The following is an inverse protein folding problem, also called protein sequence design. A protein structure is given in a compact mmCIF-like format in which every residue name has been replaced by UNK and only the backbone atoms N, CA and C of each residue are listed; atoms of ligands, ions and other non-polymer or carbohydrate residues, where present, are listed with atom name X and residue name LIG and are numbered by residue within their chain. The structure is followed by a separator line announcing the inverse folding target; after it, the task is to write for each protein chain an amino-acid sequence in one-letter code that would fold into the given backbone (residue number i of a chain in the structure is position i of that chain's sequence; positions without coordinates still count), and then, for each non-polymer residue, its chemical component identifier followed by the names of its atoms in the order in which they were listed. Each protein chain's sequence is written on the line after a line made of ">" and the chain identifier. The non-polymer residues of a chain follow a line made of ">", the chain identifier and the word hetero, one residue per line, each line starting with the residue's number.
data_IF_544129897825
#
_entry.id   IF_544129897825
#
_cell.length_a   1.000
_cell.length_b   1.000
_cell.length_c   1.000
_cell.angle_alpha   90.00
_cell.angle_beta   90.00
_cell.angle_gamma   90.00
#
_symmetry.space_group_name_H-M   'P 1'
#
loop_
_entity.id
_entity.type
_entity.pdbx_description
1 polymer ?
#
# COMPACT_ATOMS: atom_id res chain seq x y z
N UNK A 1 -0.36 4.17 -7.43
CA UNK A 1 -0.75 2.88 -7.58
C UNK A 1 -0.23 2.16 -6.98
N UNK A 2 -1.59 1.51 -6.16
CA UNK A 2 -1.32 0.28 -5.25
C UNK A 2 -0.18 -0.82 -5.79
N UNK A 3 0.12 -1.12 -6.66
CA UNK A 3 1.58 -1.82 -7.12
C UNK A 3 2.83 -0.99 -7.07
N UNK A 4 2.57 0.38 -6.48
CA UNK A 4 4.40 1.02 -6.23
C UNK A 4 4.68 0.30 -4.64
N UNK A 5 3.41 0.11 -4.29
CA UNK A 5 3.88 -0.45 -2.34
C UNK A 5 4.12 -2.01 -2.46
N UNK A 6 4.45 -2.41 -3.82
CA UNK A 6 4.46 -3.94 -3.24
C UNK A 6 6.29 -4.38 -3.68
N UNK A 7 6.05 -5.46 -2.93
CA UNK A 7 7.90 -5.88 -2.88
C UNK A 7 8.36 -6.72 -4.37
N UNK A 8 9.13 -6.49 -4.61
CA UNK A 8 10.20 -7.49 -5.54
C UNK A 8 8.96 -8.69 -5.96
N UNK A 9 9.01 -8.80 -6.72
CA UNK A 9 8.18 -10.13 -7.72
C UNK A 9 8.53 -11.63 -7.19
N UNK A 10 10.10 -11.48 -7.10
CA UNK A 10 10.79 -12.42 -6.39
C UNK A 10 10.52 -13.40 -5.02
N UNK A 11 9.78 -12.72 -4.39
CA UNK A 11 9.94 -12.60 -3.10
C UNK A 11 8.39 -13.46 -2.93
N UNK A 12 7.80 -13.32 -4.54
CA UNK A 12 6.21 -14.22 -4.15
C UNK A 12 6.24 -15.26 -5.00
N UNK A 13 7.33 -15.39 -5.80
CA UNK A 13 7.06 -16.42 -7.08
C UNK A 13 8.73 -17.31 -6.39
N UNK A 14 9.55 -16.84 -5.90
CA UNK A 14 10.80 -18.24 -5.90
C UNK A 14 10.85 -18.15 -4.18
N UNK A 15 10.28 -19.62 -4.12
CA UNK A 15 10.76 -20.03 -2.53
C UNK A 15 12.10 -20.07 -2.23
N UNK A 16 12.15 -19.92 -0.81
CA UNK A 16 13.29 -20.13 -0.31
C UNK A 16 13.86 -22.05 -0.67
N UNK A 17 15.66 -21.89 -0.94
CA UNK A 17 15.84 -23.03 -2.05
C UNK A 17 16.51 -23.90 -0.61
N UNK A 18 16.44 -23.75 0.54
CA UNK A 18 17.57 -24.30 1.76
C UNK A 18 17.03 -23.64 2.72
N UNK A 19 16.90 -24.77 4.16
CA UNK A 19 17.13 -24.42 5.48
C UNK A 19 15.64 -24.92 6.35
N UNK A 20 15.47 -23.98 7.58
CA UNK A 20 14.66 -24.20 8.21
C UNK A 20 13.38 -23.85 7.60
N UNK A 21 13.37 -22.51 6.66
CA UNK A 21 11.82 -22.18 5.86
C UNK A 21 12.35 -21.99 4.01
N UNK A 22 12.42 -23.49 3.66
CA UNK A 22 12.66 -23.98 2.39
C UNK A 22 11.48 -24.06 1.88
N UNK A 23 11.57 -24.25 0.98
CA UNK A 23 9.74 -23.86 0.00
C UNK A 23 8.47 -23.03 0.24
N UNK A 24 9.12 -22.05 1.39
CA UNK A 24 8.34 -20.67 1.92
C UNK A 24 8.64 -19.39 0.96
N UNK A 25 7.43 -18.84 1.02
CA UNK A 25 7.38 -17.39 -0.03
C UNK A 25 6.19 -16.78 0.31
N UNK A 26 6.05 -15.22 -0.13
CA UNK A 26 4.62 -14.16 0.49
C UNK A 26 3.75 -14.81 -0.87
N UNK A 27 2.90 -14.72 -0.10
CA UNK A 27 1.18 -15.14 -0.57
C UNK A 27 0.85 -14.10 -1.12
N UNK A 28 0.75 -13.57 -2.48
CA UNK A 28 0.56 -12.27 -2.99
C UNK A 28 -0.90 -12.01 -2.08
N UNK A 29 -1.82 -12.71 -2.34
CA UNK A 29 -3.34 -12.59 -1.73
C UNK A 29 -2.86 -12.17 -0.43
N UNK A 30 -2.13 -12.80 0.90
CA UNK A 30 -2.15 -12.28 1.83
C UNK A 30 -1.41 -11.02 2.03
N UNK A 31 -1.06 -10.85 1.38
CA UNK A 31 0.18 -9.54 1.22
C UNK A 31 -0.84 -8.62 0.79
N UNK A 32 -1.72 -8.33 -0.13
CA UNK A 32 -3.11 -7.87 -0.73
C UNK A 32 -4.15 -7.33 0.63
N UNK A 33 -4.32 -8.24 0.92
CA UNK A 33 -5.15 -8.40 2.34
C UNK A 33 -4.09 -7.15 3.46
N UNK A 34 -3.14 -7.59 3.24
CA UNK A 34 -2.39 -6.95 4.50
C UNK A 34 -2.35 -5.47 4.25
N UNK A 35 -2.01 -5.24 2.94
CA UNK A 35 -1.45 -3.81 2.02
C UNK A 35 -3.10 -2.63 2.80
N UNK A 36 -4.46 -3.77 1.91
CA UNK A 36 -5.40 -2.71 2.34
C UNK A 36 -5.32 -2.20 3.64
N UNK A 37 -5.10 -3.41 4.62
CA UNK A 37 -5.53 -3.28 6.07
C UNK A 37 -4.33 -1.60 6.34
N UNK A 38 -3.21 -1.72 5.69
CA UNK A 38 -2.01 -0.57 6.13
C UNK A 38 -3.01 0.52 5.21
N UNK A 39 -3.41 0.45 4.41
CA UNK A 39 -4.09 2.41 4.04
C UNK A 39 -4.95 2.19 4.70
N UNK A 40 -6.37 1.31 5.44
CA UNK A 40 -7.12 1.93 6.28
C UNK A 40 -6.42 2.12 7.87
N UNK A 41 -5.72 1.75 8.00
CA UNK A 41 -5.11 2.43 9.36
C UNK A 41 -4.49 3.58 8.86
N UNK A 42 -3.63 3.94 8.01
CA UNK A 42 -2.92 4.81 7.25
C UNK A 42 -4.64 6.17 7.32
N UNK A 43 -5.62 5.75 7.02
CA UNK A 43 -6.75 6.75 6.53
C UNK A 43 -6.29 6.85 4.93
N UNK A 44 -6.14 5.80 4.07
CA UNK A 44 -5.62 5.99 2.80
C UNK A 44 -6.39 5.12 2.13
N UNK A 45 -7.02 5.64 1.06
CA UNK A 45 -7.69 4.75 0.06
C UNK A 45 -6.86 3.50 -0.84
N UNK A 46 -7.44 2.48 -1.42
CA UNK A 46 -7.25 1.13 -2.09
C UNK A 46 -6.13 1.32 -2.72
N UNK A 47 -5.81 2.96 -3.44
CA UNK A 47 -4.98 3.19 -4.15
C UNK A 47 -2.92 3.68 -3.72
N UNK A 48 -3.28 3.92 -2.67
CA UNK A 48 -2.64 3.95 -1.43
C UNK A 48 -1.95 5.49 -1.51
N UNK A 49 -3.79 6.36 -1.82
CA UNK A 49 -3.71 8.10 -1.31
C UNK A 49 -4.40 8.74 -0.14
N UNK A 50 -3.65 8.96 0.23
CA UNK A 50 -4.69 9.91 1.66
C UNK A 50 -5.51 10.64 1.44
N UNK A 51 -6.50 10.16 2.22
CA UNK A 51 -8.05 10.29 1.86
C UNK A 51 -7.67 11.96 2.65
N UNK A 52 -8.89 12.97 2.01
CA UNK A 52 -9.44 14.38 2.17
C UNK A 52 -9.36 14.43 3.88
N UNK A 53 -10.14 13.74 4.46
CA UNK A 53 -10.63 13.62 5.95
C UNK A 53 -8.85 13.80 6.65
N UNK A 54 -7.92 12.59 6.34
CA UNK A 54 -6.80 12.56 6.85
C UNK A 54 -6.02 13.07 6.30
N UNK A 55 -6.12 14.51 5.18
CA UNK A 55 -4.74 15.37 5.31
C UNK A 55 -5.56 16.43 6.38
N UNK A 56 -7.02 16.67 5.95
CA UNK A 56 -7.34 17.71 7.13
C UNK A 56 -7.07 17.50 8.31
N UNK A 57 -6.98 16.32 8.73
CA UNK A 57 -6.73 15.93 10.44
C UNK A 57 -5.36 16.05 10.54
N UNK A 58 -4.78 16.49 9.41
CA UNK A 58 -3.28 16.17 9.62
C UNK A 58 -2.71 17.96 9.32
N UNK A 59 -3.59 18.59 9.18
CA UNK A 59 -3.40 20.16 9.01
C UNK A 59 -3.10 20.58 7.72
N UNK A 60 -2.67 19.22 6.57
CA UNK A 60 -2.13 19.58 5.29
C UNK A 60 -3.29 19.55 3.80
N UNK A 61 -4.51 20.74 4.33
CA UNK A 61 -5.40 20.86 3.43
C UNK A 61 -4.81 21.56 2.30
N UNK A 62 -3.44 22.74 2.05
CA UNK A 62 -3.27 22.69 1.02
C UNK A 62 -2.32 21.97 -0.24
N UNK A 63 -1.94 21.01 0.35
CA UNK A 63 -1.29 19.62 -0.44
C UNK A 63 -2.47 18.83 -1.09
N UNK A 64 -3.78 18.89 0.25
CA UNK A 64 -4.73 18.14 -0.64
C UNK A 64 -5.12 19.04 -2.10
N UNK A 65 -5.48 20.52 -1.74
CA UNK A 65 -5.75 21.21 -3.03
C UNK A 65 -5.25 20.74 -3.91
N UNK A 66 -3.16 20.60 -4.39
CA UNK A 66 -2.41 20.55 -5.04
C UNK A 66 -2.25 19.22 -5.46
N UNK A 67 -2.59 18.16 -4.48
CA UNK A 67 -3.12 16.67 -5.02
C UNK A 67 -3.90 17.15 -6.26
N UNK A 68 -5.30 17.08 -6.12
CA UNK A 68 -6.53 17.09 -6.16
C UNK A 68 -6.44 17.62 -7.77
N UNK A 69 -5.32 18.87 -8.01
CA UNK A 69 -5.43 19.17 -9.76
C UNK A 69 -4.74 18.12 -10.42
N UNK A 70 -4.27 17.13 -9.58
CA UNK A 70 -3.41 15.46 -10.77
C UNK A 70 -4.13 14.14 -10.23
N UNK A 71 -5.13 13.73 -9.56
CA UNK A 71 -5.71 12.93 -9.03
C UNK A 71 -7.24 13.01 -8.09
N UNK A 72 -7.80 12.17 -8.30
CA UNK A 72 -9.33 12.46 -7.54
C UNK A 72 -8.89 11.98 -5.93
N UNK A 73 -8.60 13.14 -5.08
CA UNK A 73 -8.70 13.10 -3.60
C UNK A 73 -10.35 12.78 -2.92
N UNK A 74 -10.28 11.72 -2.70
CA UNK A 74 -11.51 10.82 -2.29
C UNK A 74 -11.75 11.28 -1.05
#
# INVERSE_FOLDING_TARGET
>A
SRKMDYPPVRWFKHPLPKGPLEGKHLDEAKYDKLLSFYYEKRGWDERGIPTKKTLQELNLAKEAEELAKYVKVS
#
